data_IF_296435391656
#
_entry.id   IF_296435391656
#
_cell.length_a   1.000
_cell.length_b   1.000
_cell.length_c   1.000
_cell.angle_alpha   90.00
_cell.angle_beta   90.00
_cell.angle_gamma   90.00
#
_symmetry.space_group_name_H-M   'P 1'
#
loop_
_entity.id
_entity.type
_entity.pdbx_description
1 polymer ?
#
# COMPACT_ATOMS: atom_id res chain seq x y z
N UNK A 1 16.07 -5.62 -8.97
CA UNK A 1 16.81 -5.06 -8.20
C UNK A 1 17.40 -5.40 -6.79
N UNK A 2 18.28 -6.70 -7.35
CA UNK A 2 19.02 -7.33 -6.13
C UNK A 2 19.97 -6.42 -6.20
N UNK A 3 20.95 -7.14 -4.95
CA UNK A 3 21.89 -6.22 -4.31
C UNK A 3 22.93 -7.46 -4.29
N UNK A 4 24.59 -6.75 -4.85
CA UNK A 4 25.25 -8.03 -4.53
C UNK A 4 25.67 -8.73 -3.41
N UNK A 5 25.62 -9.73 -2.80
CA UNK A 5 25.48 -10.35 -1.58
C UNK A 5 24.62 -10.72 -1.65
N UNK A 6 23.36 -10.88 -1.48
CA UNK A 6 21.91 -10.84 -1.61
C UNK A 6 21.17 -12.22 -2.56
N UNK A 7 20.71 -13.13 -1.98
CA UNK A 7 19.99 -14.22 -2.68
C UNK A 7 18.53 -14.14 -2.52
N UNK A 8 17.55 -13.57 -3.41
CA UNK A 8 16.07 -13.99 -3.17
C UNK A 8 15.86 -15.25 -3.53
N UNK A 9 14.82 -15.86 -2.72
CA UNK A 9 14.21 -17.46 -2.41
C UNK A 9 12.81 -17.23 -3.00
N UNK A 10 12.15 -15.91 -2.79
CA UNK A 10 10.20 -15.42 -2.92
C UNK A 10 10.26 -14.27 -2.99
N UNK A 11 8.91 -14.26 -3.54
CA UNK A 11 7.96 -12.78 -4.06
C UNK A 11 6.86 -13.24 -3.45
N UNK A 12 6.23 -12.01 -3.25
CA UNK A 12 4.86 -11.49 -3.16
C UNK A 12 4.15 -11.68 -4.78
N UNK A 13 2.65 -12.07 -4.33
CA UNK A 13 2.11 -11.96 -5.62
C UNK A 13 1.24 -10.63 -5.63
N UNK A 14 -0.04 -10.33 -6.30
CA UNK A 14 -0.81 -9.33 -5.75
C UNK A 14 -1.97 -9.52 -6.96
N UNK A 15 -3.08 -8.70 -6.43
CA UNK A 15 -3.99 -8.24 -6.78
C UNK A 15 -4.41 -7.23 -6.73
N UNK A 16 -4.96 -6.34 -7.39
CA UNK A 16 -6.44 -5.33 -7.42
C UNK A 16 -7.61 -5.68 -7.24
N UNK A 17 -8.14 -5.19 -6.16
CA UNK A 17 -9.35 -4.91 -5.56
C UNK A 17 -9.69 -3.69 -6.05
N UNK A 18 -10.89 -3.32 -6.63
CA UNK A 18 -11.68 -2.27 -6.88
C UNK A 18 -12.59 -1.65 -6.40
N UNK A 19 -12.90 -1.01 -5.17
CA UNK A 19 -13.84 -1.21 -4.76
C UNK A 19 -14.62 0.41 -5.08
N UNK A 20 -16.03 -0.07 -5.12
CA UNK A 20 -16.59 1.10 -5.43
C UNK A 20 -18.21 1.34 -5.11
N UNK A 21 -18.22 2.22 -4.25
CA UNK A 21 -19.40 2.77 -3.66
C UNK A 21 -20.32 3.81 -4.20
N UNK A 22 -21.66 3.66 -4.30
CA UNK A 22 -22.42 4.17 -5.11
C UNK A 22 -22.91 5.85 -3.99
N UNK A 23 -22.79 6.72 -4.74
CA UNK A 23 -22.90 8.31 -3.87
C UNK A 23 -24.74 8.63 -4.34
N UNK A 24 -25.08 9.46 -3.60
CA UNK A 24 -26.32 9.76 -3.68
C UNK A 24 -26.10 11.15 -3.22
N UNK A 25 -26.40 12.27 -4.26
CA UNK A 25 -26.51 13.59 -3.95
C UNK A 25 -27.61 14.37 -3.48
N UNK A 26 -27.74 15.28 -2.86
CA UNK A 26 -28.64 15.95 -2.76
C UNK A 26 -28.37 17.57 -3.09
N UNK A 27 -29.78 18.29 -2.75
CA UNK A 27 -29.16 20.17 -3.26
C UNK A 27 -28.45 19.93 -1.39
N UNK A 28 -27.47 21.54 -1.98
CA UNK A 28 -26.37 21.53 -0.37
C UNK A 28 -27.74 23.12 -0.01
N UNK A 29 -27.69 22.18 1.72
CA UNK A 29 -28.40 22.86 2.23
C UNK A 29 -27.86 23.70 3.44
N UNK A 30 -26.15 23.54 3.82
CA UNK A 30 -25.32 24.15 4.44
C UNK A 30 -24.72 25.61 4.31
N UNK A 31 -24.49 26.06 4.97
CA UNK A 31 -24.10 27.54 5.07
C UNK A 31 -22.45 27.74 5.13
N UNK A 32 -21.76 26.35 5.23
CA UNK A 32 -20.25 26.57 5.60
C UNK A 32 -19.62 25.53 4.43
N UNK A 33 -18.88 25.45 4.38
CA UNK A 33 -17.63 24.81 3.47
C UNK A 33 -16.70 24.44 3.94
N UNK A 34 -15.20 23.83 4.17
CA UNK A 34 -14.41 23.86 4.54
C UNK A 34 -13.52 22.71 3.81
N UNK A 35 -12.39 22.58 2.60
CA UNK A 35 -11.76 21.89 2.52
C UNK A 35 -11.06 21.75 3.39
N UNK A 36 -10.01 20.13 3.68
CA UNK A 36 -9.18 19.49 4.59
C UNK A 36 -8.25 19.17 3.76
N UNK A 37 -7.10 19.28 3.67
CA UNK A 37 -5.88 18.75 3.34
C UNK A 37 -4.96 18.22 4.08
N UNK A 38 -4.87 17.17 4.02
CA UNK A 38 -3.72 15.88 4.39
C UNK A 38 -2.45 16.22 3.80
N UNK A 39 -1.30 16.49 4.10
CA UNK A 39 0.07 16.36 3.16
C UNK A 39 1.30 15.93 3.93
N UNK A 40 2.47 15.95 3.77
CA UNK A 40 3.62 15.79 4.26
C UNK A 40 4.38 14.26 4.89
N UNK A 41 3.22 13.55 4.63
CA UNK A 41 3.69 12.21 4.43
C UNK A 41 4.83 11.58 3.58
N UNK A 42 5.39 10.52 4.36
CA UNK A 42 6.84 10.40 3.48
C UNK A 42 6.34 9.35 2.26
N UNK A 43 4.84 8.80 2.69
CA UNK A 43 4.56 7.44 1.68
C UNK A 43 5.65 6.48 1.11
N UNK A 44 5.76 5.56 0.44
CA UNK A 44 6.84 4.53 -0.15
C UNK A 44 5.80 3.61 -1.10
N UNK A 45 6.63 2.54 -1.49
CA UNK A 45 5.99 1.14 -1.89
C UNK A 45 4.87 0.55 -1.15
N UNK A 46 3.80 0.43 -2.01
CA UNK A 46 2.81 -0.43 -1.21
C UNK A 46 3.41 -1.73 -0.24
N UNK A 47 4.39 -2.26 -0.87
CA UNK A 47 4.62 -4.10 -0.77
C UNK A 47 6.03 -3.57 -0.17
N UNK A 48 7.25 -3.33 -0.59
CA UNK A 48 8.65 -2.97 0.12
C UNK A 48 8.51 -1.93 1.40
N UNK A 49 7.86 -0.94 1.54
CA UNK A 49 7.62 -0.50 2.92
C UNK A 49 6.38 -0.46 3.51
N UNK A 50 5.70 -1.85 3.66
CA UNK A 50 4.50 -1.25 3.85
C UNK A 50 4.51 -2.00 5.39
N UNK A 51 5.85 -2.93 5.75
CA UNK A 51 6.28 -3.32 6.89
C UNK A 51 7.11 -1.76 7.81
N UNK A 52 6.80 -0.78 6.97
CA UNK A 52 7.33 0.33 8.22
C UNK A 52 6.25 1.15 8.59
N UNK A 53 6.55 1.83 9.90
CA UNK A 53 5.24 2.64 10.87
C UNK A 53 4.79 4.07 9.55
N UNK A 54 4.64 3.93 8.38
CA UNK A 54 4.50 4.92 7.46
C UNK A 54 2.63 4.94 7.38
N UNK A 55 2.52 6.21 7.60
CA UNK A 55 0.95 6.46 7.05
C UNK A 55 0.70 6.59 5.99
N UNK A 56 -0.79 5.53 6.13
CA UNK A 56 -1.40 5.96 4.66
C UNK A 56 -2.52 7.14 4.49
N UNK A 57 -1.97 8.11 4.38
CA UNK A 57 -2.83 9.51 4.01
C UNK A 57 -4.33 9.24 4.01
N UNK A 58 -4.91 8.45 3.06
CA UNK A 58 -6.48 8.39 2.74
C UNK A 58 -6.75 7.63 4.66
N UNK A 59 -6.15 6.26 5.35
CA UNK A 59 -6.56 5.97 6.17
C UNK A 59 -6.43 7.10 7.31
N UNK A 60 -5.80 8.16 7.56
CA UNK A 60 -5.45 9.07 8.32
C UNK A 60 -6.73 10.29 8.40
N UNK A 61 -7.11 10.36 6.88
CA UNK A 61 -8.02 11.37 6.80
C UNK A 61 -9.20 10.58 7.24
N UNK A 62 -9.56 9.55 6.78
CA UNK A 62 -10.85 8.93 7.22
C UNK A 62 -11.07 8.91 8.76
N UNK A 63 -9.90 8.01 9.63
CA UNK A 63 -10.18 8.99 11.24
C UNK A 63 -10.53 9.94 11.73
N UNK A 64 -9.80 10.79 10.89
CA UNK A 64 -10.62 12.58 11.19
C UNK A 64 -11.98 12.28 10.95
N UNK A 65 -12.12 12.08 9.46
CA UNK A 65 -13.83 12.39 9.34
C UNK A 65 -14.75 11.57 10.50
N UNK A 66 -14.52 10.17 10.92
CA UNK A 66 -14.83 9.41 11.41
C UNK A 66 -15.01 10.40 12.94
N UNK A 67 -13.62 10.81 13.22
CA UNK A 67 -14.11 11.94 14.72
C UNK A 67 -14.50 12.81 15.01
N UNK A 68 -14.65 13.50 13.44
CA UNK A 68 -15.30 14.75 13.35
C UNK A 68 -17.41 14.32 13.28
N UNK A 69 -17.10 12.94 12.78
CA UNK A 69 -18.60 12.49 12.78
C UNK A 69 -19.39 11.96 14.00
N UNK A 70 -18.75 11.73 15.26
CA UNK A 70 -18.87 11.70 16.47
C UNK A 70 -18.86 13.01 17.24
N UNK A 71 -18.22 13.86 16.92
CA UNK A 71 -18.10 14.90 17.75
C UNK A 71 -18.81 16.32 17.10
N UNK A 72 -19.39 16.26 16.27
CA UNK A 72 -19.93 17.24 15.11
C UNK A 72 -20.85 16.55 14.31
N UNK A 73 -22.25 16.14 14.69
CA UNK A 73 -22.64 14.83 13.76
C UNK A 73 -23.57 16.69 12.75
N UNK A 74 -23.86 15.85 11.41
CA UNK A 74 -24.49 16.71 10.38
C UNK A 74 -23.62 17.34 9.90
N UNK A 75 -22.48 17.06 9.27
CA UNK A 75 -21.94 17.51 7.98
C UNK A 75 -22.15 16.37 6.76
N UNK A 76 -21.96 16.96 5.74
CA UNK A 76 -21.30 16.26 4.31
C UNK A 76 -20.99 16.34 3.51
N UNK A 77 -20.20 15.16 3.48
CA UNK A 77 -18.97 14.96 2.05
C UNK A 77 -19.40 15.86 1.07
N UNK A 78 -18.77 16.47 0.27
CA UNK A 78 -18.76 17.04 -1.42
C UNK A 78 -17.92 15.98 -2.15
N UNK A 79 -16.54 15.47 -1.36
CA UNK A 79 -15.75 15.17 -2.32
C UNK A 79 -14.61 14.35 -1.19
N UNK A 80 -14.16 13.56 -1.61
CA UNK A 80 -12.77 12.81 -1.55
C UNK A 80 -12.01 11.88 -2.01
N UNK A 81 -10.42 12.85 -1.83
CA UNK A 81 -9.61 11.89 -2.61
C UNK A 81 -8.24 11.75 -2.01
N UNK A 82 -7.11 10.68 -3.08
CA UNK A 82 -6.29 10.94 -1.83
C UNK A 82 -5.24 9.56 -2.71
N UNK A 83 -4.03 9.77 -3.01
CA UNK A 83 -3.10 8.96 -3.62
C UNK A 83 -3.36 8.86 -5.32
N UNK A 84 -2.34 8.53 -5.63
CA UNK A 84 -2.55 8.75 -7.31
C UNK A 84 -1.93 7.45 -7.97
N UNK A 85 -0.97 6.64 -7.80
CA UNK A 85 -0.18 5.64 -7.92
C UNK A 85 -1.11 4.10 -7.05
N UNK A 86 -1.53 3.41 -7.67
CA UNK A 86 -1.97 1.65 -7.04
C UNK A 86 -1.10 1.17 -5.77
N UNK A 87 0.28 1.15 -6.08
CA UNK A 87 1.52 0.61 -5.66
C UNK A 87 2.16 1.57 -4.42
N UNK A 88 1.76 2.44 -4.69
CA UNK A 88 2.60 3.82 -3.44
C UNK A 88 1.42 4.07 -2.29
N UNK A 89 2.22 4.17 -0.85
CA UNK A 89 1.39 4.45 -0.05
C UNK A 89 0.70 5.48 0.10
N UNK A 90 -0.30 6.43 -0.09
CA UNK A 90 -0.77 7.36 -0.38
C UNK A 90 0.24 8.80 0.78
N UNK A 91 0.56 9.55 -0.01
CA UNK A 91 1.15 10.71 1.22
C UNK A 91 0.55 12.20 0.77
N UNK A 92 -0.95 12.26 0.30
CA UNK A 92 -1.61 12.92 0.38
C UNK A 92 -3.32 12.57 0.61
N UNK A 93 -4.03 13.77 0.79
CA UNK A 93 -5.25 13.82 0.77
C UNK A 93 -6.03 14.82 1.24
N UNK A 94 -7.29 14.59 0.48
CA UNK A 94 -8.17 16.02 0.56
C UNK A 94 -9.38 15.58 0.90
N UNK A 95 -10.60 16.02 1.90
CA UNK A 95 -11.99 16.17 1.70
C UNK A 95 -12.59 17.47 1.74
N UNK A 96 -13.73 17.58 1.32
CA UNK A 96 -14.68 18.77 1.06
C UNK A 96 -15.35 18.84 2.17
N UNK A 97 -15.97 19.19 3.15
CA UNK A 97 -17.14 19.01 4.04
C UNK A 97 -17.91 20.17 4.20
N UNK A 98 -19.35 19.92 4.04
CA UNK A 98 -20.42 20.85 4.14
C UNK A 98 -21.05 20.82 5.25
N UNK A 99 -21.36 21.97 6.49
CA UNK A 99 -22.13 22.06 7.12
C UNK A 99 -22.68 23.22 8.14
N UNK A 100 -23.29 23.27 9.26
CA UNK A 100 -24.13 24.42 9.57
C UNK A 100 -23.25 25.08 11.36
N UNK A 101 -21.93 24.30 11.75
CA UNK A 101 -22.06 24.65 13.04
C UNK A 101 -20.81 25.87 12.75
N UNK A 102 -20.15 26.57 13.89
CA UNK A 102 -19.53 27.54 13.88
C UNK A 102 -18.07 27.25 13.40
N UNK A 103 -17.64 27.54 12.19
CA UNK A 103 -16.51 27.75 11.47
C UNK A 103 -15.65 27.31 12.29
N UNK A 104 -15.11 27.90 13.43
CA UNK A 104 -13.68 28.08 14.17
C UNK A 104 -13.81 27.08 15.02
N UNK A 105 -15.06 26.35 15.37
CA UNK A 105 -15.55 25.03 15.86
C UNK A 105 -14.73 23.78 15.44
N UNK A 106 -14.80 23.79 13.86
CA UNK A 106 -14.49 22.68 13.20
C UNK A 106 -13.42 22.67 12.82
N UNK A 107 -12.15 23.82 12.36
CA UNK A 107 -11.37 24.04 12.39
C UNK A 107 -10.22 23.54 13.32
N UNK A 108 -10.75 24.28 14.53
CA UNK A 108 -10.07 24.09 16.40
C UNK A 108 -10.05 22.23 16.31
N UNK A 109 -10.89 21.77 15.95
CA UNK A 109 -11.19 20.26 16.22
C UNK A 109 -9.90 19.54 15.18
N UNK A 110 -9.96 20.34 13.50
CA UNK A 110 -8.97 19.36 12.34
C UNK A 110 -7.49 19.91 13.34
N UNK A 111 -7.30 21.35 13.60
CA UNK A 111 -6.22 21.55 14.30
C UNK A 111 -5.58 20.45 15.55
N UNK A 112 -6.65 20.00 16.61
CA UNK A 112 -6.40 19.75 17.54
C UNK A 112 -6.16 18.09 17.07
N UNK A 113 -7.27 17.52 16.10
CA UNK A 113 -6.48 16.26 15.66
C UNK A 113 -4.96 16.31 14.69
N UNK A 114 -4.41 17.33 14.30
CA UNK A 114 -2.72 17.89 13.14
C UNK A 114 -1.90 17.41 14.59
N UNK A 115 -2.41 18.03 15.82
CA UNK A 115 -1.44 17.82 17.21
C UNK A 115 -1.08 16.49 17.74
N UNK A 116 -2.34 16.03 17.53
CA UNK A 116 -2.51 14.38 18.06
C UNK A 116 -1.69 13.68 16.82
N UNK A 117 -2.12 13.30 15.66
CA UNK A 117 -1.07 12.88 15.32
C UNK A 117 0.37 13.14 14.69
N UNK A 118 1.29 14.13 15.28
CA UNK A 118 2.53 15.24 15.15
C UNK A 118 2.80 14.42 16.19
N UNK A 119 2.15 14.14 17.73
CA UNK A 119 2.67 12.88 18.94
C UNK A 119 2.91 11.64 18.11
N UNK A 120 1.77 11.04 18.01
CA UNK A 120 1.80 9.41 17.59
C UNK A 120 2.69 9.13 16.42
N UNK A 121 2.76 10.27 15.02
CA UNK A 121 3.37 10.19 14.05
C UNK A 121 4.86 10.38 14.20
N UNK A 122 5.26 11.39 15.15
CA UNK A 122 6.90 12.36 15.07
C UNK A 122 7.92 11.74 14.16
N UNK A 123 7.97 10.43 14.57
CA UNK A 123 9.46 9.83 14.10
C UNK A 123 8.80 9.11 12.54
N UNK A 124 7.46 8.54 12.69
CA UNK A 124 7.44 7.92 10.99
C UNK A 124 6.97 9.32 10.06
N UNK A 125 6.24 10.36 10.53
CA UNK A 125 5.68 11.42 9.36
C UNK A 125 6.29 12.75 9.92
N UNK A 126 7.27 13.05 10.35
CA UNK A 126 7.75 14.56 10.84
C UNK A 126 7.42 15.88 10.20
N UNK A 127 6.72 15.66 8.77
CA UNK A 127 6.25 17.13 7.82
C UNK A 127 5.26 16.68 7.53
N UNK A 128 4.53 15.96 7.80
CA UNK A 128 2.36 15.93 8.31
C UNK A 128 2.12 17.01 8.63
N UNK A 129 1.20 17.66 7.66
CA UNK A 129 0.42 18.80 8.31
C UNK A 129 -0.78 18.48 7.33
N UNK A 130 -1.56 19.09 8.21
CA UNK A 130 -3.59 19.12 8.12
C UNK A 130 -4.11 20.57 8.40
N UNK A 131 -4.37 20.68 6.95
CA UNK A 131 -5.12 22.24 7.07
C UNK A 131 -6.53 21.76 7.17
N UNK A 132 -7.33 23.00 7.02
CA UNK A 132 -8.72 23.02 6.75
C UNK A 132 -8.86 25.10 6.63
N UNK A 133 -9.51 24.69 5.11
CA UNK A 133 -9.26 26.14 4.50
C UNK A 133 -11.30 26.31 3.95
N UNK A 134 -12.02 27.90 4.39
CA UNK A 134 -12.43 27.79 3.97
C UNK A 134 -12.85 28.09 2.33
N UNK A 135 -13.62 27.58 1.52
CA UNK A 135 -14.06 27.42 -0.12
C UNK A 135 -15.70 27.69 -0.40
N UNK A 136 -15.66 28.29 -1.71
CA UNK A 136 -16.72 28.05 -2.14
C UNK A 136 -17.85 27.09 -2.08
N UNK A 137 -19.18 27.37 -1.51
CA UNK A 137 -20.38 26.68 -1.04
C UNK A 137 -20.34 25.92 -2.36
N UNK A 138 -20.76 24.73 -2.45
CA UNK A 138 -20.63 23.75 -3.68
C UNK A 138 -22.48 23.42 -3.91
N UNK A 139 -22.72 23.58 -4.79
CA UNK A 139 -24.69 23.28 -5.55
C UNK A 139 -24.93 22.31 -5.24
N UNK A 140 -23.78 20.75 -4.80
CA UNK A 140 -24.60 20.05 -4.15
C UNK A 140 -23.60 19.02 -3.17
N UNK A 141 -24.10 18.21 -2.47
CA UNK A 141 -23.36 17.85 -1.26
C UNK A 141 -23.94 16.02 -1.69
N UNK A 142 -22.67 14.91 -0.74
CA UNK A 142 -23.59 13.79 -0.25
C UNK A 142 -25.09 14.13 0.64
N UNK A 143 -25.84 13.06 0.83
CA UNK A 143 -26.58 12.71 1.58
C UNK A 143 -25.89 12.47 2.71
N UNK A 144 -26.77 12.59 3.63
CA UNK A 144 -26.29 12.19 4.91
C UNK A 144 -25.56 10.84 5.34
N UNK A 145 -26.52 10.31 5.00
CA UNK A 145 -26.23 8.71 5.00
C UNK A 145 -25.68 7.90 3.98
N UNK A 146 -25.20 8.79 2.59
CA UNK A 146 -23.62 8.37 2.03
C UNK A 146 -22.93 8.65 2.39
N UNK A 147 -22.81 10.05 3.01
CA UNK A 147 -21.48 10.85 3.76
C UNK A 147 -21.17 9.63 5.09
N UNK A 148 -22.16 9.09 6.08
CA UNK A 148 -21.90 7.85 6.73
C UNK A 148 -21.02 6.78 6.02
N UNK A 149 -21.93 6.37 5.20
CA UNK A 149 -21.13 4.89 4.27
C UNK A 149 -19.98 4.84 3.88
N UNK A 150 -19.93 6.46 3.50
CA UNK A 150 -17.88 6.71 2.42
C UNK A 150 -17.45 6.50 4.27
N UNK A 151 -17.39 7.36 5.07
CA UNK A 151 -17.06 7.36 6.76
C UNK A 151 -16.55 5.77 7.18
N UNK A 152 -17.79 5.18 7.43
CA UNK A 152 -17.30 3.78 7.67
C UNK A 152 -17.01 2.82 6.89
N UNK A 153 -16.79 2.81 5.50
CA UNK A 153 -16.22 2.11 4.88
C UNK A 153 -14.84 2.19 4.69
N UNK A 154 -14.39 3.83 4.70
CA UNK A 154 -13.25 4.06 4.48
C UNK A 154 -12.36 4.01 6.25
N UNK A 155 -13.20 4.17 7.05
CA UNK A 155 -12.29 3.76 8.15
C UNK A 155 -12.34 2.41 8.79
N UNK A 156 -12.89 0.95 8.11
CA UNK A 156 -13.22 -0.20 8.44
C UNK A 156 -12.32 -0.57 7.56
N UNK A 157 -12.05 -0.46 6.14
CA UNK A 157 -11.32 -1.12 4.97
C UNK A 157 -10.20 -1.24 6.10
N UNK A 158 -9.47 -2.64 5.90
CA UNK A 158 -8.41 -2.70 6.08
C UNK A 158 -6.82 -2.08 5.21
N UNK A 159 -5.79 -2.32 5.92
CA UNK A 159 -4.44 -1.25 5.80
C UNK A 159 -3.49 -1.51 5.96
N UNK A 160 -2.55 -1.81 5.64
CA UNK A 160 -1.16 -2.20 5.80
C UNK A 160 -0.95 -3.86 6.07
N UNK A 161 0.31 -4.41 7.05
CA UNK A 161 0.20 -5.25 7.42
C UNK A 161 -1.04 -6.48 7.55
N UNK A 162 -1.37 -7.75 6.71
CA UNK A 162 -2.39 -8.33 7.70
C UNK A 162 -1.74 -9.59 8.18
N UNK A 163 -0.67 -10.19 7.85
CA UNK A 163 0.24 -11.40 8.18
C UNK A 163 1.34 -11.24 7.66
N UNK A 164 2.19 -11.57 9.21
CA UNK A 164 4.02 -12.19 8.70
C UNK A 164 3.79 -13.66 8.61
N UNK A 165 5.36 -13.70 7.60
CA UNK A 165 5.75 -15.27 7.54
C UNK A 165 6.21 -15.90 8.76
N UNK A 166 5.53 -17.01 8.94
CA UNK A 166 6.13 -18.23 9.72
C UNK A 166 7.36 -18.64 9.48
N UNK A 167 7.58 -18.87 8.36
CA UNK A 167 8.81 -19.28 7.47
C UNK A 167 9.79 -18.51 7.85
N UNK A 168 9.60 -16.92 7.32
CA UNK A 168 10.88 -16.05 7.29
C UNK A 168 10.91 -14.94 8.50
N UNK A 169 11.54 -14.91 9.53
CA UNK A 169 11.08 -13.93 10.23
C UNK A 169 11.38 -12.67 9.91
N UNK A 170 10.79 -11.91 10.37
CA UNK A 170 10.79 -10.28 9.84
C UNK A 170 10.45 -10.17 8.05
N UNK A 171 10.04 -11.38 7.31
CA UNK A 171 9.70 -11.07 6.41
C UNK A 171 7.43 -10.99 6.27
N UNK A 172 6.54 -10.15 5.78
CA UNK A 172 5.45 -9.70 5.38
C UNK A 172 4.75 -10.53 4.26
N UNK A 173 3.64 -11.79 5.23
CA UNK A 173 3.36 -12.71 4.10
C UNK A 173 1.92 -11.93 3.62
N UNK A 174 1.63 -11.76 3.79
CA UNK A 174 0.32 -11.18 3.59
C UNK A 174 0.09 -9.24 4.02
N UNK A 175 -0.35 -8.67 2.96
CA UNK A 175 -0.96 -6.96 3.30
C UNK A 175 -1.62 -6.69 2.16
N UNK A 176 -2.42 -5.08 2.31
CA UNK A 176 -2.95 -4.53 1.59
C UNK A 176 -2.71 -2.93 1.33
N UNK A 177 -3.07 -2.18 0.35
CA UNK A 177 -2.76 -0.80 0.71
C UNK A 177 -3.88 0.05 -0.30
N UNK A 178 -4.80 0.62 0.02
CA UNK A 178 -5.03 1.62 -0.51
C UNK A 178 -4.07 2.51 -1.39
N UNK A 179 -4.20 2.59 -2.34
CA UNK A 179 -3.21 3.41 -3.19
C UNK A 179 -3.85 4.79 -3.95
N UNK A 180 -5.02 4.40 -4.31
CA UNK A 180 -6.14 5.46 -4.80
C UNK A 180 -7.48 5.64 -4.53
N UNK A 181 -8.00 6.92 -4.15
CA UNK A 181 -9.23 7.16 -3.84
C UNK A 181 -9.79 8.40 -4.55
N UNK A 182 -10.91 8.52 -5.39
CA UNK A 182 -11.32 9.08 -5.99
C UNK A 182 -13.07 9.31 -5.74
N UNK A 183 -13.21 10.56 -5.86
CA UNK A 183 -15.42 10.78 -6.36
C UNK A 183 -15.25 11.20 -7.72
N UNK A 184 -15.83 10.08 -8.19
CA UNK A 184 -16.40 10.41 -9.28
C UNK A 184 -18.02 10.71 -9.14
N UNK A 185 -18.65 11.36 -10.13
CA UNK A 185 -20.01 11.89 -10.09
C UNK A 185 -21.35 10.68 -9.68
N UNK A 186 -21.36 9.36 -9.71
CA UNK A 186 -22.00 8.72 -9.35
C UNK A 186 -21.72 7.81 -8.16
N UNK A 187 -20.19 7.36 -7.58
CA UNK A 187 -19.50 6.48 -6.99
C UNK A 187 -18.36 7.53 -6.66
N UNK A 188 -17.75 6.64 -4.87
CA UNK A 188 -16.80 6.65 -5.16
C UNK A 188 -15.80 5.67 -5.65
N UNK A 189 -14.68 5.48 -5.93
CA UNK A 189 -13.90 4.32 -6.29
C UNK A 189 -12.58 4.53 -5.32
N UNK A 190 -11.95 3.34 -4.55
CA UNK A 190 -10.78 2.98 -4.60
C UNK A 190 -10.11 2.08 -4.97
N UNK A 191 -8.75 2.39 -5.24
CA UNK A 191 -7.91 1.31 -5.78
C UNK A 191 -7.23 0.77 -5.01
N UNK A 192 -7.09 -0.83 -4.58
CA UNK A 192 -6.59 -1.01 -3.40
C UNK A 192 -5.39 -2.37 -4.11
N UNK A 193 -4.17 -2.50 -3.97
CA UNK A 193 -3.26 -3.77 -3.78
C UNK A 193 -3.48 -4.80 -2.72
N UNK A 194 -3.20 -5.29 -3.37
CA UNK A 194 -3.20 -6.89 -2.32
C UNK A 194 -2.15 -7.51 -2.54
N UNK A 195 -1.16 -8.03 -1.65
CA UNK A 195 -0.07 -8.44 -1.98
C UNK A 195 0.07 -9.54 -1.15
N UNK A 196 0.37 -11.22 -1.51
CA UNK A 196 0.84 -12.70 -0.39
C UNK A 196 1.91 -12.96 -1.23
N UNK A 197 2.76 -14.08 -0.55
CA UNK A 197 3.54 -14.66 -0.07
C UNK A 197 3.04 -16.28 -1.11
N UNK A 198 1.73 -16.09 -0.62
CA UNK A 198 0.66 -17.43 -0.60
C UNK A 198 -0.75 -17.17 -1.29
N UNK A 199 -0.96 -17.58 -2.29
CA UNK A 199 -2.72 -17.86 -3.32
C UNK A 199 -3.32 -17.91 -1.81
N UNK A 200 -3.50 -18.75 -0.99
CA UNK A 200 -4.87 -18.55 0.01
C UNK A 200 -4.73 -17.52 0.85
N UNK A 201 -3.58 -16.81 0.98
CA UNK A 201 -3.40 -15.20 1.77
C UNK A 201 -3.82 -14.18 0.83
N UNK A 202 -3.89 -14.35 -0.47
CA UNK A 202 -4.08 -13.30 -1.31
C UNK A 202 -5.55 -13.62 -1.55
N UNK A 203 -6.34 -15.01 -1.42
CA UNK A 203 -7.58 -14.77 -1.37
C UNK A 203 -8.43 -14.74 -0.37
N UNK A 204 -7.84 -15.26 1.30
CA UNK A 204 -8.58 -14.78 2.00
C UNK A 204 -9.02 -12.75 2.49
N UNK A 205 -7.46 -12.42 2.19
CA UNK A 205 -7.69 -10.81 1.79
C UNK A 205 -8.79 -10.17 1.03
N UNK A 206 -8.75 -11.09 0.15
CA UNK A 206 -9.86 -10.52 -1.28
C UNK A 206 -11.34 -10.96 -0.68
N UNK A 207 -11.52 -11.91 -0.02
CA UNK A 207 -12.47 -12.30 0.72
C UNK A 207 -12.79 -11.74 1.69
N UNK A 208 -12.16 -10.76 2.40
CA UNK A 208 -12.47 -9.93 3.58
C UNK A 208 -13.02 -8.49 3.18
N UNK A 209 -12.57 -8.37 1.75
CA UNK A 209 -13.11 -6.92 1.31
C UNK A 209 -13.91 -7.36 0.12
N UNK A 210 -14.71 -7.98 -0.41
CA UNK A 210 -16.02 -9.19 -0.55
C UNK A 210 -17.01 -8.68 0.49
N UNK A 211 -16.68 -9.29 1.65
CA UNK A 211 -17.29 -8.97 3.09
C UNK A 211 -17.94 -7.60 3.01
N UNK A 212 -16.72 -7.20 3.64
CA UNK A 212 -16.98 -5.68 3.38
C UNK A 212 -17.77 -4.62 2.33
N UNK A 213 -17.61 -5.17 1.12
CA UNK A 213 -18.02 -4.19 0.24
C UNK A 213 -20.14 -4.89 0.32
N UNK A 214 -20.07 -5.61 0.87
CA UNK A 214 -21.65 -6.15 1.09
C UNK A 214 -22.26 -5.50 2.35
N UNK A 215 -21.20 -5.84 3.25
CA UNK A 215 -21.66 -5.35 4.64
C UNK A 215 -22.26 -3.34 3.95
N UNK A 216 -21.33 -2.92 3.47
CA UNK A 216 -21.61 -1.34 3.06
C UNK A 216 -22.70 -1.26 1.59
N UNK A 217 -22.49 -1.96 1.39
CA UNK A 217 -23.52 -1.84 -0.40
C UNK A 217 -22.47 -1.26 -1.19
N UNK A 218 -21.14 -1.34 -0.99
CA UNK A 218 -20.25 -1.34 -2.46
C UNK A 218 -20.25 -2.44 -3.10
N UNK A 219 -19.25 -2.57 -4.23
CA UNK A 219 -18.82 -3.38 -5.05
C UNK A 219 -17.52 -3.94 -4.56
N UNK A 220 -17.07 -4.88 -5.16
CA UNK A 220 -15.49 -5.24 -4.88
C UNK A 220 -15.30 -6.08 -6.56
N UNK A 221 -14.28 -5.28 -7.49
CA UNK A 221 -14.00 -6.03 -8.87
C UNK A 221 -12.39 -6.20 -8.25
N UNK A 222 -11.64 -7.21 -8.97
CA UNK A 222 -10.50 -8.08 -8.68
C UNK A 222 -10.35 -8.43 -10.39
N UNK A 223 -9.23 -7.61 -10.33
CA UNK A 223 -8.39 -7.52 -11.81
C UNK A 223 -6.72 -7.91 -11.94
N UNK A 224 -5.81 -7.89 -12.58
CA UNK A 224 -4.32 -8.11 -12.95
C UNK A 224 -4.00 -8.51 -12.01
N UNK A 225 -4.61 -10.09 -11.64
CA UNK A 225 -4.03 -11.39 -10.78
C UNK A 225 -2.77 -11.68 -11.44
N UNK A 226 -1.57 -11.63 -10.38
CA UNK A 226 0.05 -12.58 -10.46
C UNK A 226 0.24 -13.20 -9.33
N UNK A 227 0.93 -14.39 -9.99
CA UNK A 227 1.58 -15.47 -8.66
C UNK A 227 2.34 -14.71 -7.96
N UNK A 228 2.67 -15.26 -6.48
CA UNK A 228 3.69 -15.19 -5.90
C UNK A 228 4.33 -16.44 -5.49
N UNK A 229 5.77 -16.00 -5.15
CA UNK A 229 6.49 -17.23 -5.14
C UNK A 229 7.35 -17.53 -3.69
N UNK A 230 6.99 -18.71 -3.26
CA UNK A 230 6.60 -19.14 -1.81
C UNK A 230 8.20 -19.75 -1.61
N UNK A 231 8.76 -18.97 -0.66
CA UNK A 231 10.08 -19.54 -0.48
C UNK A 231 10.18 -20.93 0.09
N UNK A 232 11.26 -21.40 -0.17
CA UNK A 232 11.79 -22.58 -0.20
C UNK A 232 13.37 -22.61 0.07
N UNK A 233 14.03 -22.79 1.80
CA UNK A 233 15.48 -22.75 2.05
C UNK A 233 16.27 -23.93 1.83
N UNK A 234 15.80 -24.98 0.73
CA UNK A 234 16.35 -26.42 1.22
C UNK A 234 16.74 -26.95 -0.32
N UNK A 235 16.85 -25.66 -1.08
CA UNK A 235 16.71 -25.98 -2.82
C UNK A 235 18.34 -26.39 -2.95
N UNK A 236 18.90 -27.29 -3.76
CA UNK A 236 20.31 -27.71 -4.30
C UNK A 236 20.67 -26.49 -5.19
N UNK A 237 20.25 -25.43 -5.95
CA UNK A 237 20.41 -24.45 -6.39
C UNK A 237 20.57 -23.15 -5.22
N UNK A 238 20.56 -23.17 -4.36
CA UNK A 238 20.27 -22.13 -3.38
C UNK A 238 21.93 -22.52 -2.35
N UNK A 239 21.92 -23.70 -2.38
CA UNK A 239 22.97 -24.50 -1.66
C UNK A 239 24.46 -24.31 -2.52
N UNK A 240 24.18 -24.30 -4.07
CA UNK A 240 25.35 -24.37 -4.70
C UNK A 240 25.62 -22.91 -5.06
N UNK A 241 24.80 -21.69 -4.83
CA UNK A 241 24.95 -20.38 -4.91
C UNK A 241 25.34 -20.01 -3.59
N UNK A 242 24.80 -20.43 -2.44
CA UNK A 242 25.49 -19.81 -1.53
C UNK A 242 27.09 -20.31 -1.07
N UNK A 243 27.83 -21.43 -1.60
CA UNK A 243 28.83 -21.60 -1.82
C UNK A 243 29.84 -21.40 -2.53
N UNK A 244 29.15 -20.83 -3.65
CA UNK A 244 30.18 -19.87 -4.64
C UNK A 244 30.16 -18.52 -4.22
N UNK A 245 29.25 -18.06 -3.39
CA UNK A 245 29.11 -16.56 -2.75
C UNK A 245 30.21 -16.53 -1.72
N UNK A 246 30.42 -17.41 -1.10
CA UNK A 246 31.54 -17.65 0.13
C UNK A 246 32.72 -17.53 -0.42
N UNK A 247 33.16 -18.25 -1.39
CA UNK A 247 33.80 -18.27 -2.06
C UNK A 247 34.42 -16.81 -3.00
N UNK A 248 33.64 -16.34 -3.72
CA UNK A 248 33.73 -15.36 -4.33
C UNK A 248 33.83 -13.86 -3.51
N UNK A 249 33.06 -13.46 -2.38
CA UNK A 249 33.12 -12.51 -1.72
C UNK A 249 33.23 -12.44 0.01
N UNK A 250 34.17 -13.60 0.02
CA UNK A 250 34.46 -14.31 1.40
C UNK A 250 33.59 -13.90 2.52
N UNK A 251 32.41 -14.17 2.46
CA UNK A 251 31.23 -14.02 3.61
C UNK A 251 29.95 -14.67 2.58
N UNK A 252 29.23 -14.85 3.61
CA UNK A 252 27.61 -15.80 3.53
C UNK A 252 26.70 -14.87 3.02
N UNK A 253 25.79 -15.04 1.69
CA UNK A 253 24.97 -14.20 1.74
C UNK A 253 23.83 -14.54 2.39
N UNK A 254 22.93 -12.96 2.02
CA UNK A 254 21.75 -12.58 3.13
C UNK A 254 20.59 -13.22 1.99
N UNK A 255 19.75 -14.23 3.07
CA UNK A 255 18.91 -14.60 2.06
C UNK A 255 17.09 -13.45 1.88
N UNK A 256 17.39 -13.28 1.21
CA UNK A 256 16.06 -12.16 0.95
C UNK A 256 14.39 -12.75 0.57
N UNK A 257 13.68 -12.49 1.14
CA UNK A 257 12.42 -12.63 0.03
C UNK A 257 11.95 -10.69 0.18
N UNK A 258 11.56 -10.82 -1.24
CA UNK A 258 11.08 -9.59 -1.48
C UNK A 258 9.36 -9.92 -1.43
N UNK A 259 8.70 -8.75 -0.98
CA UNK A 259 6.95 -8.47 -0.67
C UNK A 259 6.95 -7.61 -1.66
N UNK A 260 6.85 -7.74 -3.28
CA UNK A 260 7.03 -7.25 -4.51
C UNK A 260 7.19 -8.84 -5.40
N UNK A 261 6.57 -8.21 -6.57
CA UNK A 261 6.37 -9.37 -7.33
C UNK A 261 8.08 -9.34 -8.62
N UNK A 262 8.49 -10.53 -8.49
CA UNK A 262 9.35 -10.72 -9.46
C UNK A 262 8.88 -11.79 -10.45
N UNK A 263 9.99 -11.99 -11.28
CA UNK A 263 9.61 -13.28 -12.79
C UNK A 263 9.52 -14.98 -12.18
N UNK A 264 10.08 -15.02 -11.52
CA UNK A 264 10.47 -16.15 -10.73
C UNK A 264 8.96 -16.87 -10.22
N UNK A 265 7.84 -15.68 -9.62
CA UNK A 265 6.35 -16.06 -9.43
C UNK A 265 6.08 -16.42 -10.81
N UNK A 266 5.50 -16.08 -11.89
CA UNK A 266 5.33 -16.33 -13.09
C UNK A 266 5.78 -17.45 -13.33
N UNK A 267 7.17 -17.90 -13.42
CA UNK A 267 8.00 -19.13 -13.98
C UNK A 267 7.45 -20.28 -12.95
N UNK A 268 7.01 -19.97 -11.55
CA UNK A 268 6.63 -21.31 -10.73
C UNK A 268 5.16 -21.46 -11.12
N UNK A 269 4.32 -20.66 -11.29
CA UNK A 269 3.03 -21.12 -11.86
C UNK A 269 3.15 -21.86 -13.13
N UNK A 270 3.89 -22.05 -13.88
CA UNK A 270 3.96 -22.49 -15.01
C UNK A 270 4.90 -24.07 -14.97
N UNK A 271 6.11 -23.94 -14.37
CA UNK A 271 7.08 -24.81 -13.83
C UNK A 271 7.01 -25.11 -12.44
N UNK A 272 5.89 -25.87 -11.63
CA UNK A 272 5.87 -25.99 -10.50
C UNK A 272 7.19 -26.80 -9.62
N UNK A 273 8.02 -27.25 -10.32
CA UNK A 273 8.97 -28.26 -9.80
C UNK A 273 10.67 -27.20 -10.16
N UNK A 274 9.86 -26.19 -10.66
CA UNK A 274 11.55 -25.84 -10.71
C UNK A 274 11.88 -25.30 -9.48
N UNK A 275 13.21 -25.68 -9.65
CA UNK A 275 14.08 -24.75 -8.49
C UNK A 275 14.96 -23.14 -8.94
N UNK A 276 14.68 -21.96 -8.05
CA UNK A 276 14.51 -21.18 -8.41
C UNK A 276 15.42 -20.31 -7.32
N UNK A 277 16.28 -19.47 -7.73
CA UNK A 277 16.80 -17.86 -7.01
C UNK A 277 16.96 -17.42 -7.84
N UNK A 278 16.93 -15.52 -7.01
CA UNK A 278 17.23 -14.47 -7.66
C UNK A 278 18.07 -14.08 -7.41
N UNK A 279 19.50 -13.05 -8.22
CA UNK A 279 20.43 -12.52 -7.61
C UNK A 279 20.62 -11.87 -9.06
N UNK A 280 21.46 -10.79 -8.56
CA UNK A 280 21.98 -9.42 -9.46
C UNK A 280 23.17 -9.17 -8.77
N UNK A 281 23.77 -7.94 -9.78
CA UNK A 281 24.29 -6.89 -9.41
C UNK A 281 23.54 -5.56 -8.72
N UNK A 282 24.49 -4.73 -7.70
CA UNK A 282 23.95 -4.30 -7.36
C UNK A 282 22.85 -2.84 -8.10
N UNK A 283 21.61 -2.44 -8.29
CA UNK A 283 21.08 -1.76 -8.87
C UNK A 283 20.20 -1.03 -7.69
N UNK A 284 20.24 0.74 -8.24
CA UNK A 284 19.54 1.61 -7.38
C UNK A 284 18.05 2.29 -7.89
N UNK A 285 17.36 2.47 -7.54
CA UNK A 285 16.08 3.31 -7.81
C UNK A 285 15.93 2.68 -8.97
N UNK A 286 15.46 1.16 -9.01
CA UNK A 286 14.73 0.99 -10.10
C UNK A 286 13.41 1.03 -10.86
N UNK A 287 12.82 0.87 -11.81
CA UNK A 287 12.00 1.52 -13.03
C UNK A 287 11.90 3.09 -12.61
N UNK A 288 12.79 3.99 -12.13
CA UNK A 288 13.17 4.94 -12.31
C UNK A 288 13.75 5.66 -13.05
N UNK A 289 13.86 7.29 -14.26
CA UNK A 289 14.78 7.83 -14.63
C UNK A 289 16.21 7.70 -14.04
N UNK A 290 16.15 7.59 -12.92
CA UNK A 290 17.61 7.54 -11.92
C UNK A 290 18.05 6.42 -12.02
N UNK A 291 17.38 5.31 -12.12
CA UNK A 291 17.83 3.97 -12.35
C UNK A 291 19.36 3.73 -12.99
N UNK A 292 19.85 3.12 -11.91
CA UNK A 292 21.55 2.59 -12.12
C UNK A 292 22.39 1.62 -11.66
N UNK A 293 22.81 0.72 -12.11
CA UNK A 293 23.86 -0.10 -12.09
C UNK A 293 25.16 0.16 -11.17
N UNK A 294 26.08 -0.92 -10.53
CA UNK A 294 27.16 -0.26 -9.73
C UNK A 294 27.67 -1.24 -10.77
N UNK A 295 28.63 -0.61 -11.48
CA UNK A 295 29.75 -1.20 -12.38
C UNK A 295 30.60 -2.38 -11.67
N UNK A 296 31.26 -2.06 -10.73
CA UNK A 296 32.06 -2.82 -10.12
C UNK A 296 31.35 -4.34 -9.40
N UNK A 297 30.13 -4.14 -9.70
CA UNK A 297 29.42 -5.54 -9.13
C UNK A 297 29.21 -6.23 -10.47
N UNK A 298 29.09 -5.71 -11.37
CA UNK A 298 28.81 -6.70 -12.83
C UNK A 298 29.87 -7.68 -12.69
N UNK A 299 30.82 -7.89 -12.43
CA UNK A 299 32.06 -7.98 -12.70
C UNK A 299 31.69 -9.61 -11.65
N UNK A 300 32.18 -9.04 -10.40
CA UNK A 300 31.51 -10.23 -9.64
C UNK A 300 30.12 -10.94 -9.38
N UNK A 301 29.21 -10.59 -10.04
CA UNK A 301 28.24 -11.12 -10.05
C UNK A 301 28.46 -12.25 -11.67
N UNK A 302 28.87 -11.99 -12.51
CA UNK A 302 29.78 -12.44 -14.10
C UNK A 302 30.11 -13.67 -13.23
N UNK A 303 31.40 -13.55 -12.40
CA UNK A 303 31.55 -14.67 -12.02
C UNK A 303 31.14 -15.58 -11.23
N UNK A 304 30.54 -14.97 -10.41
CA UNK A 304 29.51 -15.73 -9.40
C UNK A 304 28.83 -16.59 -10.48
N UNK A 305 27.88 -16.08 -11.80
CA UNK A 305 27.26 -16.82 -12.22
C UNK A 305 27.82 -18.01 -13.14
N UNK A 306 28.78 -17.59 -13.41
CA UNK A 306 30.12 -18.78 -14.35
C UNK A 306 30.54 -20.11 -13.72
N UNK A 307 31.16 -19.50 -12.46
CA UNK A 307 31.22 -20.74 -11.39
C UNK A 307 29.96 -21.45 -10.91
N UNK A 308 28.78 -21.09 -10.98
CA UNK A 308 27.43 -21.74 -10.23
C UNK A 308 26.90 -22.82 -11.40
N UNK A 309 26.82 -21.95 -13.10
CA UNK A 309 26.94 -22.79 -14.11
C UNK A 309 27.57 -23.73 -14.33
N UNK A 310 28.77 -23.65 -14.59
CA UNK A 310 30.08 -24.90 -14.15
C UNK A 310 30.08 -26.09 -13.69
N UNK A 311 29.19 -25.73 -12.47
CA UNK A 311 28.93 -26.57 -11.45
C UNK A 311 27.72 -27.15 -11.24
N UNK A 312 26.76 -26.83 -12.21
CA UNK A 312 25.45 -27.43 -12.53
C UNK A 312 25.47 -28.86 -13.23
N UNK A 313 25.06 -29.81 -12.60
CA UNK A 313 24.84 -31.22 -13.51
C UNK A 313 24.09 -31.25 -14.15
#
# INVERSE_FOLDING_TARGET
TEEIGEIYIGCAGGVNANVELPVHRETNSFSHTLQINLKGLRGGHSGCDIHTTRANAIKVLARLLAKLSQNQPHFALVEIRGGSIRNAIPREAAATICFNHDVESVKSAVKNFEVLLKEELAIAEPNLTLTAEQVENPQQTFTLETTKKVINLLNVLPNGVIRNSDVIKNVVESSLSIGVLKTLEDKIKGTILIRSLIESGKEYVGETLTSLAELTGATVEFSGSYPGWKPVNDTAILALMKKHYAEVLGKEPEIKVIHAGLECGLLKEHYPNIDMISVGPTIRNAHSPDEKVQISTVQTYWELLTKVLADIK
#
